data_IF_881707685956
#
_entry.id   IF_881707685956
#
_cell.length_a   1.000
_cell.length_b   1.000
_cell.length_c   1.000
_cell.angle_alpha   90.00
_cell.angle_beta   90.00
_cell.angle_gamma   90.00
#
_symmetry.space_group_name_H-M   'P 1'
#
loop_
_entity.id
_entity.type
_entity.pdbx_description
1 polymer ?
#
# COMPACT_ATOMS: atom_id res chain seq x y z
N UNK A 1 -10.64 3.50 14.29
CA UNK A 1 -9.30 3.31 14.19
C UNK A 1 -9.07 3.80 12.69
N UNK A 2 -7.40 4.19 11.96
CA UNK A 2 -7.14 4.23 10.71
C UNK A 2 -7.11 2.71 10.32
N UNK A 3 -7.14 2.63 9.05
CA UNK A 3 -6.88 1.04 8.32
C UNK A 3 -6.38 1.44 6.70
N UNK A 4 -6.14 0.28 5.81
CA UNK A 4 -5.50 0.20 4.77
C UNK A 4 -6.32 -0.74 4.19
N UNK A 5 -6.92 0.12 3.08
CA UNK A 5 -7.79 -0.52 2.16
C UNK A 5 -6.99 -1.07 0.61
N UNK A 6 -6.91 -2.64 0.80
CA UNK A 6 -6.42 -2.40 -0.71
C UNK A 6 -7.48 -2.97 -2.01
N UNK A 7 -6.57 -2.36 -3.28
CA UNK A 7 -7.81 -2.40 -4.02
C UNK A 7 -7.48 -3.15 -4.98
N UNK A 8 -8.30 -3.75 -5.83
CA UNK A 8 -8.25 -4.50 -7.01
C UNK A 8 -7.77 -3.78 -8.10
N UNK A 9 -6.59 -4.23 -9.13
CA UNK A 9 -6.11 -3.04 -9.72
C UNK A 9 -7.05 -2.83 -11.30
N UNK A 10 -7.89 -4.03 -11.41
CA UNK A 10 -8.49 -4.42 -12.66
C UNK A 10 -10.17 -3.36 -12.66
N UNK A 11 -10.15 -3.20 -11.31
CA UNK A 11 -11.59 -2.19 -11.16
C UNK A 11 -11.47 -1.27 -10.43
N UNK A 12 -10.64 -1.30 -9.39
CA UNK A 12 -10.50 0.16 -8.25
C UNK A 12 -11.49 -0.33 -7.02
N UNK A 13 -11.80 -1.82 -6.95
CA UNK A 13 -12.92 -1.83 -5.93
C UNK A 13 -12.06 -2.66 -4.53
N UNK A 14 -12.38 -2.12 -3.37
CA UNK A 14 -11.25 -2.50 -2.18
C UNK A 14 -11.91 -3.79 -2.29
N UNK A 15 -10.81 -4.92 -1.97
CA UNK A 15 -10.92 -6.55 -1.81
C UNK A 15 -10.88 -6.90 -0.79
N UNK A 16 -10.20 -6.02 0.43
CA UNK A 16 -9.74 -6.22 2.12
C UNK A 16 -9.51 -5.00 2.72
N UNK A 17 -10.10 -4.74 3.67
CA UNK A 17 -9.55 -4.10 4.86
C UNK A 17 -8.87 -4.62 6.20
N UNK A 18 -7.76 -3.54 6.37
CA UNK A 18 -7.24 -3.76 7.90
C UNK A 18 -6.86 -3.03 8.51
N UNK A 19 -7.47 -2.81 9.53
CA UNK A 19 -7.04 -2.13 11.20
C UNK A 19 -5.85 -1.68 11.48
N UNK A 20 -5.41 -0.91 11.40
CA UNK A 20 -3.77 -0.40 11.78
C UNK A 20 -3.96 -0.37 13.51
N UNK A 21 -4.14 -1.62 14.10
CA UNK A 21 -4.80 -1.12 15.54
C UNK A 21 -2.98 -2.38 16.19
N UNK A 22 -2.59 -2.33 15.67
CA UNK A 22 -0.92 -2.89 16.09
C UNK A 22 0.02 -1.81 16.20
N UNK A 23 1.00 -2.16 17.21
CA UNK A 23 2.25 -1.01 16.87
C UNK A 23 3.16 -1.34 16.11
N UNK A 24 2.95 -2.70 15.25
CA UNK A 24 4.16 -3.10 14.41
C UNK A 24 3.27 -3.66 13.45
N UNK A 25 2.96 -4.13 12.02
CA UNK A 25 2.39 -4.21 11.26
C UNK A 25 4.00 -4.85 10.02
N UNK A 26 3.39 -6.30 9.55
CA UNK A 26 4.75 -6.98 8.75
C UNK A 26 3.53 -7.30 7.28
N UNK A 27 4.21 -6.41 6.48
CA UNK A 27 3.56 -6.96 5.07
C UNK A 27 4.30 -7.66 4.04
N UNK A 28 3.86 -8.43 3.07
CA UNK A 28 4.46 -9.39 2.40
C UNK A 28 3.99 -10.74 2.49
N UNK A 29 4.72 -11.42 1.36
CA UNK A 29 3.79 -12.79 0.44
C UNK A 29 3.56 -13.69 1.77
N UNK A 30 4.63 -13.53 2.40
CA UNK A 30 5.15 -14.50 3.46
C UNK A 30 3.89 -15.30 4.32
N UNK A 31 3.13 -16.14 4.94
CA UNK A 31 2.20 -16.63 6.18
C UNK A 31 2.12 -15.64 7.47
N UNK A 32 3.48 -15.87 7.56
CA UNK A 32 3.80 -14.54 8.90
C UNK A 32 3.00 -13.80 9.12
N UNK A 33 3.38 -13.01 7.86
CA UNK A 33 3.01 -11.37 7.60
C UNK A 33 1.30 -11.00 8.48
N UNK A 34 1.33 -10.20 8.83
CA UNK A 34 0.15 -9.96 9.17
C UNK A 34 -1.03 -9.53 7.94
N UNK A 35 -0.54 -8.80 7.29
CA UNK A 35 -0.89 -8.69 5.87
C UNK A 35 -0.28 -9.39 4.60
N UNK A 36 -1.01 -10.77 4.66
CA UNK A 36 -0.62 -11.28 3.12
C UNK A 36 -0.61 -10.71 1.82
N UNK A 37 0.53 -10.48 0.98
CA UNK A 37 0.29 -10.22 -0.60
C UNK A 37 1.16 -11.38 -1.07
N UNK A 38 -0.34 -12.19 -1.48
CA UNK A 38 0.98 -13.03 -2.60
C UNK A 38 0.78 -12.37 -4.16
N UNK A 39 2.19 -13.11 -4.44
CA UNK A 39 2.81 -12.38 -5.80
C UNK A 39 4.43 -12.66 -5.56
N UNK A 40 4.61 -13.38 -6.41
CA UNK A 40 5.96 -13.32 -7.03
C UNK A 40 7.27 -12.38 -6.94
N UNK A 41 6.82 -11.35 -7.49
CA UNK A 41 7.37 -9.99 -6.84
C UNK A 41 7.66 -9.32 -5.76
N UNK A 42 6.90 -9.25 -4.44
CA UNK A 42 6.12 -9.67 -3.26
C UNK A 42 7.57 -9.93 -2.51
N UNK A 43 8.47 -9.62 -1.81
CA UNK A 43 9.24 -9.94 -0.82
C UNK A 43 8.60 -10.61 0.61
N UNK A 44 9.33 -11.68 0.81
CA UNK A 44 8.55 -12.49 2.42
C UNK A 44 8.27 -11.48 3.30
N UNK A 45 9.24 -10.96 4.11
CA UNK A 45 8.70 -9.27 4.30
C UNK A 45 9.13 -8.24 3.32
N UNK A 46 8.01 -7.81 2.93
CA UNK A 46 8.32 -6.62 1.75
C UNK A 46 8.40 -5.21 2.75
N UNK A 47 7.65 -4.92 3.37
CA UNK A 47 7.08 -3.66 4.15
C UNK A 47 7.08 -3.52 5.25
N UNK A 48 7.19 -2.85 6.23
CA UNK A 48 6.66 -2.62 7.79
C UNK A 48 6.46 -1.39 8.28
N UNK A 49 5.00 -1.64 8.32
CA UNK A 49 4.39 -0.18 9.36
C UNK A 49 4.31 -0.52 10.58
N UNK A 50 5.12 1.38 11.42
CA UNK A 50 5.02 1.14 12.74
C UNK A 50 4.16 2.19 13.26
N UNK A 51 2.92 1.59 13.86
CA UNK A 51 2.36 3.37 14.88
C UNK A 51 2.83 3.70 15.85
N UNK A 52 3.61 5.13 15.57
CA UNK A 52 4.06 5.99 16.95
C UNK A 52 3.36 7.08 17.01
N UNK A 53 3.90 7.80 18.20
CA UNK A 53 2.81 8.76 18.68
C UNK A 53 1.91 9.66 17.62
N UNK A 54 2.99 9.94 16.65
CA UNK A 54 2.77 11.25 15.41
C UNK A 54 1.90 10.54 14.62
N UNK A 55 1.70 9.03 14.69
CA UNK A 55 1.07 8.54 13.39
C UNK A 55 1.77 7.28 12.56
N UNK A 56 1.86 6.57 11.51
CA UNK A 56 2.05 5.41 10.73
C UNK A 56 2.99 5.83 10.32
N UNK A 57 4.52 4.94 10.15
CA UNK A 57 5.48 5.27 9.53
C UNK A 57 6.15 3.61 9.05
N UNK A 58 6.14 4.02 7.39
CA UNK A 58 6.71 2.64 6.39
C UNK A 58 8.24 2.69 6.33
N UNK A 59 8.42 1.80 6.38
CA UNK A 59 9.65 1.11 6.41
C UNK A 59 9.62 0.42 5.24
N UNK A 60 10.18 0.27 4.00
CA UNK A 60 10.87 -0.85 2.52
C UNK A 60 11.52 -1.48 3.41
N UNK A 61 11.58 -2.75 3.14
CA UNK A 61 12.36 -3.63 3.56
C UNK A 61 12.57 -4.93 2.16
N UNK A 62 11.61 -4.54 0.96
CA UNK A 62 11.88 -5.26 -0.32
C UNK A 62 13.07 -5.49 -0.93
N UNK A 63 13.34 -6.60 -1.90
CA UNK A 63 14.39 -6.13 -3.02
C UNK A 63 13.66 -5.62 -4.10
N UNK A 64 12.01 -5.71 -4.42
CA UNK A 64 12.00 -5.16 -5.92
C UNK A 64 11.29 -3.24 -4.94
N UNK A 65 11.41 -2.70 -4.06
CA UNK A 65 10.63 -1.49 -3.83
C UNK A 65 9.71 -1.68 -3.52
N UNK A 66 9.48 -0.22 -2.64
CA UNK A 66 8.16 0.42 -2.20
C UNK A 66 7.63 1.71 -2.52
N UNK A 67 6.81 2.03 -3.31
CA UNK A 67 6.23 2.97 -3.90
C UNK A 67 4.80 4.16 -3.32
N UNK A 68 5.27 4.82 -2.80
CA UNK A 68 4.32 5.81 -1.81
C UNK A 68 3.65 7.32 -3.48
N UNK A 69 2.44 6.64 -3.56
CA UNK A 69 1.84 7.42 -4.41
C UNK A 69 3.01 7.80 -6.20
N UNK A 70 3.80 8.56 -6.57
CA UNK A 70 4.46 8.68 -7.51
C UNK A 70 5.96 8.11 -7.10
N UNK A 71 6.34 8.34 -5.66
CA UNK A 71 7.46 8.22 -5.51
C UNK A 71 7.79 6.77 -5.47
N UNK A 72 9.52 6.45 -5.04
CA UNK A 72 10.12 5.29 -4.24
C UNK A 72 10.08 5.90 -3.06
N UNK A 73 9.91 4.45 -1.82
CA UNK A 73 10.14 4.65 -0.61
C UNK A 73 12.01 4.99 -0.24
N UNK A 74 12.42 5.50 0.24
CA UNK A 74 13.59 5.60 0.98
C UNK A 74 13.60 5.70 2.88
N UNK A 75 14.49 4.59 2.61
CA UNK A 75 14.27 4.46 4.40
C UNK A 75 12.84 4.93 4.59
N UNK A 76 13.02 5.64 5.88
CA UNK A 76 11.23 5.51 6.28
C UNK A 76 10.53 6.76 6.06
N UNK A 77 9.09 6.33 5.98
CA UNK A 77 8.82 7.94 5.55
C UNK A 77 7.05 7.39 6.42
N UNK A 78 6.41 8.71 6.95
CA UNK A 78 5.33 9.03 7.34
C UNK A 78 4.05 8.71 6.61
N UNK A 79 3.41 7.99 6.85
CA UNK A 79 2.12 7.68 6.17
C UNK A 79 1.17 8.49 6.56
N UNK A 80 0.33 9.66 5.16
CA UNK A 80 -0.83 10.48 5.48
C UNK A 80 -2.09 10.00 4.86
N UNK A 81 -3.01 9.93 5.49
CA UNK A 81 -4.36 9.45 4.89
C UNK A 81 -4.57 10.24 3.29
N UNK A 82 -4.55 8.73 2.69
CA UNK A 82 -5.04 8.86 1.38
C UNK A 82 -3.65 8.59 0.37
N UNK A 83 -2.86 8.44 1.07
CA UNK A 83 -1.50 7.67 0.54
C UNK A 83 -1.58 6.48 -0.36
N UNK A 84 -1.25 6.29 -1.32
CA UNK A 84 -1.33 4.81 -2.06
C UNK A 84 -0.40 4.25 -2.26
N UNK A 85 -0.12 2.98 -1.70
CA UNK A 85 1.12 2.89 -1.35
C UNK A 85 1.07 1.38 -2.55
N UNK A 86 2.18 1.13 -3.48
CA UNK A 86 2.80 -0.12 -3.99
C UNK A 86 3.35 -1.02 -3.82
N UNK A 87 3.19 -2.23 -3.74
CA UNK A 87 4.09 -3.39 -3.25
C UNK A 87 4.51 -4.15 -4.33
N UNK A 88 5.46 -4.22 -4.76
CA UNK A 88 6.43 -4.94 -5.29
C UNK A 88 6.21 -4.86 -7.51
N UNK A 89 6.91 -3.95 -8.15
CA UNK A 89 7.19 -4.24 -9.27
C UNK A 89 7.73 -2.45 -9.48
N UNK A 90 8.90 -2.81 -10.38
CA UNK A 90 9.80 -1.99 -10.84
C UNK A 90 8.65 -0.82 -12.00
N UNK A 91 7.99 -1.86 -12.80
CA UNK A 91 7.26 -1.33 -14.03
C UNK A 91 5.61 -1.58 -13.54
N UNK A 92 4.45 -0.81 -13.45
CA UNK A 92 3.52 -0.49 -13.23
C UNK A 92 2.63 -1.92 -14.42
N UNK A 93 2.46 -3.03 -14.07
CA UNK A 93 1.71 -4.07 -14.25
C UNK A 93 1.14 -5.12 -12.97
N UNK A 94 0.10 -4.84 -12.42
CA UNK A 94 0.22 -6.25 -11.35
C UNK A 94 0.42 -5.39 -10.12
N UNK A 95 -0.23 -3.73 -9.88
CA UNK A 95 0.17 -3.17 -8.96
C UNK A 95 -0.90 -3.47 -7.67
N UNK A 96 -0.76 -4.34 -6.97
CA UNK A 96 -1.39 -4.13 -5.42
C UNK A 96 -1.01 -2.90 -4.75
N UNK A 97 -3.04 -2.05 -4.39
CA UNK A 97 -2.55 -0.73 -4.12
C UNK A 97 -3.19 -0.39 -2.57
N UNK A 98 -2.88 0.11 -1.40
CA UNK A 98 -3.49 0.17 -0.68
C UNK A 98 -3.40 1.68 -0.48
N UNK A 99 -4.63 2.12 0.11
CA UNK A 99 -5.03 3.47 0.86
C UNK A 99 -4.80 3.46 2.54
N UNK A 100 -4.22 4.62 2.76
CA UNK A 100 -3.89 4.63 3.88
C UNK A 100 -5.88 5.41 4.62
N UNK A 101 -5.98 5.08 5.42
CA UNK A 101 -7.57 5.79 5.81
C UNK A 101 -7.57 6.20 7.05
N UNK A 102 -8.39 7.61 7.07
CA UNK A 102 -8.94 8.00 8.67
C UNK A 102 -9.51 7.42 9.39
N UNK A 103 -10.16 7.13 10.45
CA UNK A 103 -11.22 6.64 11.35
C UNK A 103 -12.16 7.11 10.64
N UNK A 104 -13.23 6.19 10.23
CA UNK A 104 -14.98 6.61 10.11
C UNK A 104 -15.18 7.02 8.54
N UNK A 105 -13.46 7.23 8.18
CA UNK A 105 -14.10 7.50 6.78
C UNK A 105 -14.88 6.01 5.52
N UNK A 106 -15.99 6.69 4.93
CA UNK A 106 -16.44 5.44 4.07
C UNK A 106 -15.13 5.52 3.26
N UNK A 107 -15.92 3.72 3.15
CA UNK A 107 -14.72 3.35 1.86
C UNK A 107 -15.27 4.08 0.38
N UNK A 108 -16.15 4.51 0.09
CA UNK A 108 -16.52 4.53 -1.07
C UNK A 108 -15.73 6.65 -1.20
N UNK A 109 -15.69 7.61 -0.19
CA UNK A 109 -15.28 8.83 -0.14
C UNK A 109 -13.77 9.42 -1.00
N UNK A 110 -13.17 8.80 -0.70
CA UNK A 110 -11.50 8.40 -1.66
C UNK A 110 -11.76 7.72 -2.82
N UNK A 111 -12.42 8.56 -3.89
CA UNK A 111 -12.95 7.75 -5.09
C UNK A 111 -11.51 7.56 -5.47
N UNK A 112 -10.66 6.71 -6.39
CA UNK A 112 -9.49 6.52 -7.06
C UNK A 112 -9.36 7.81 -8.14
N UNK A 113 -9.14 8.44 -7.52
CA UNK A 113 -8.95 9.70 -8.56
C UNK A 113 -7.35 9.53 -8.66
N UNK A 114 -7.43 8.98 -10.15
CA UNK A 114 -6.31 8.93 -10.73
C UNK A 114 -5.11 8.26 -9.87
N UNK A 115 -4.81 7.19 -10.34
CA UNK A 115 -3.63 6.60 -10.77
C UNK A 115 -3.63 7.51 -11.43
N UNK A 116 -2.76 8.51 -11.78
CA UNK A 116 -2.31 9.65 -13.47
C UNK A 116 -1.42 8.47 -14.06
N UNK A 117 -1.53 7.28 -14.36
CA UNK A 117 -0.64 6.99 -15.88
C UNK A 117 -1.19 7.61 -17.06
N UNK A 118 -1.01 8.81 -17.17
CA UNK A 118 -1.12 9.16 -18.73
C UNK A 118 0.11 8.41 -19.50
N UNK A 119 -0.49 7.63 -20.03
CA UNK A 119 0.50 7.65 -21.53
C UNK A 119 -0.36 6.47 -22.05
N UNK A 120 -1.05 7.18 -23.06
CA UNK A 120 -1.36 6.45 -24.93
C UNK A 120 -0.59 5.46 -25.09
N UNK A 121 -0.52 4.29 -25.38
CA UNK A 121 0.30 3.58 -26.28
C UNK A 121 0.55 4.49 -27.66
N UNK A 122 1.56 4.42 -28.45
CA UNK A 122 1.38 5.05 -29.80
C UNK A 122 1.28 3.61 -30.27
N UNK A 123 1.04 4.10 -31.78
CA UNK A 123 1.20 2.28 -32.60
C UNK A 123 -0.09 1.75 -33.01
#
# INVERSE_FOLDING_TARGET
MPRIDFYDPRDGKPILSVRLDAPDLLVGRAPECAVQIPGAKVSRHHLRIRTEEDGHRLRDLSRNGTRINAGWVRGEVRLVPGDRVCVGDRVCVGDRVFVHQPDGAPLAELSPRAIVGDSEAPG
#
